data_IF_289311475585
#
_entry.id   IF_289311475585
#
_cell.length_a   1.000
_cell.length_b   1.000
_cell.length_c   1.000
_cell.angle_alpha   90.00
_cell.angle_beta   90.00
_cell.angle_gamma   90.00
#
_symmetry.space_group_name_H-M   'P 1'
#
loop_
_entity.id
_entity.type
_entity.pdbx_description
1 polymer ?
#
# COMPACT_ATOMS: atom_id res chain seq x y z
N UNK A 1 -13.21 3.63 9.37
CA UNK A 1 -11.68 3.42 9.53
C UNK A 1 -11.25 4.67 9.04
N UNK A 2 -10.61 5.95 10.18
CA UNK A 2 -9.78 6.72 10.30
C UNK A 2 -8.69 6.61 9.74
N UNK A 3 -8.36 7.28 8.23
CA UNK A 3 -7.12 8.12 7.19
C UNK A 3 -6.39 8.75 8.30
N UNK A 4 -6.24 8.85 9.66
CA UNK A 4 -5.55 9.87 9.99
C UNK A 4 -4.44 10.33 10.53
N UNK A 5 -3.49 10.25 8.96
CA UNK A 5 -1.76 10.02 9.17
C UNK A 5 -2.00 10.01 7.86
N UNK A 6 -2.25 10.20 6.67
CA UNK A 6 -1.68 10.89 5.16
C UNK A 6 -1.87 12.82 5.54
N UNK A 7 -1.45 13.49 6.25
CA UNK A 7 -1.68 14.72 6.40
C UNK A 7 -1.20 15.87 5.41
N UNK A 8 -0.04 14.58 4.76
CA UNK A 8 0.97 16.30 3.52
C UNK A 8 0.64 15.75 2.39
N UNK A 9 1.05 14.61 1.92
CA UNK A 9 1.37 14.35 0.28
C UNK A 9 0.90 12.80 0.03
N UNK A 10 -0.75 12.83 -0.33
CA UNK A 10 -1.32 11.57 -0.79
C UNK A 10 -0.41 10.95 -2.17
N UNK A 11 -0.31 11.94 -2.77
CA UNK A 11 0.11 12.30 -4.47
C UNK A 11 1.75 11.27 -4.21
N UNK A 12 2.35 11.25 -3.02
CA UNK A 12 3.85 10.54 -2.83
C UNK A 12 3.19 8.95 -2.76
N UNK A 13 1.83 8.46 -2.12
CA UNK A 13 2.25 7.10 -2.19
C UNK A 13 1.06 6.74 -3.19
N UNK A 14 -0.31 7.39 -4.01
CA UNK A 14 -1.14 6.94 -4.62
C UNK A 14 -1.10 7.64 -5.75
N UNK A 15 -1.06 6.87 -7.12
CA UNK A 15 -1.50 7.39 -8.69
C UNK A 15 -2.26 6.85 -9.40
N UNK A 16 -2.99 7.79 -9.82
CA UNK A 16 -4.42 7.67 -10.08
C UNK A 16 -5.35 6.68 -9.00
N UNK A 17 -6.02 5.33 -9.50
CA UNK A 17 -6.66 4.34 -8.92
C UNK A 17 -5.71 3.89 -8.14
N UNK A 18 -4.92 3.31 -7.68
CA UNK A 18 -3.75 2.68 -7.29
C UNK A 18 -2.63 3.04 -6.31
N UNK A 19 -1.74 2.20 -5.88
CA UNK A 19 -0.56 2.82 -5.61
C UNK A 19 0.33 2.75 -6.81
N UNK A 20 1.63 4.17 -5.86
CA UNK A 20 2.55 4.70 -6.55
C UNK A 20 3.18 3.52 -7.17
N UNK A 21 3.60 3.22 -8.36
CA UNK A 21 4.96 2.32 -9.11
C UNK A 21 6.24 2.53 -7.92
N UNK A 22 6.60 1.50 -7.98
CA UNK A 22 7.74 2.07 -6.52
C UNK A 22 7.53 1.74 -5.28
N UNK A 23 6.31 1.37 -5.10
CA UNK A 23 5.97 1.18 -3.30
C UNK A 23 5.43 -0.47 -3.36
N UNK A 24 6.14 -1.17 -2.75
CA UNK A 24 5.38 -2.43 -2.05
C UNK A 24 4.38 -2.62 -1.60
N UNK A 25 3.48 -3.48 -1.83
CA UNK A 25 2.89 -3.26 -0.48
C UNK A 25 2.22 -5.08 -0.22
N UNK A 26 2.46 -5.15 1.26
CA UNK A 26 2.53 -6.73 1.60
C UNK A 26 1.37 -6.88 2.81
N UNK A 27 0.62 -7.87 2.21
CA UNK A 27 -0.83 -8.45 3.05
C UNK A 27 -0.06 -9.78 4.15
N UNK A 28 -0.02 -9.18 5.54
CA UNK A 28 0.90 -10.45 6.67
C UNK A 28 2.57 -10.63 6.43
N UNK A 29 3.39 -10.12 5.68
CA UNK A 29 4.56 -10.03 5.25
C UNK A 29 4.56 -10.72 3.92
N UNK A 30 3.49 -11.30 3.20
CA UNK A 30 3.59 -12.19 1.99
C UNK A 30 2.94 -10.53 0.89
N UNK A 31 3.60 -10.74 -0.45
CA UNK A 31 3.41 -10.16 -1.63
C UNK A 31 1.94 -10.03 -2.22
N UNK A 32 0.67 -8.51 -1.87
CA UNK A 32 -0.72 -8.46 -2.04
C UNK A 32 -0.84 -8.93 -3.60
N UNK A 33 -0.10 -9.61 -4.39
CA UNK A 33 -0.29 -10.02 -5.70
C UNK A 33 -0.65 -11.31 -6.11
N UNK A 34 -0.26 -12.01 -4.71
CA UNK A 34 -0.87 -13.43 -4.45
C UNK A 34 -2.68 -13.71 -3.83
N UNK A 35 -2.90 -12.15 -3.57
CA UNK A 35 -3.90 -11.99 -2.75
C UNK A 35 -5.24 -10.99 -3.42
N UNK A 36 -4.85 -10.77 -5.19
CA UNK A 36 -5.24 -10.13 -6.03
C UNK A 36 -5.49 -8.46 -5.69
N UNK A 37 -4.18 -8.14 -5.16
CA UNK A 37 -3.99 -6.58 -5.00
C UNK A 37 -5.07 -5.58 -4.15
N UNK A 38 -5.73 -4.86 -5.50
CA UNK A 38 -6.92 -3.87 -4.72
C UNK A 38 -7.95 -4.66 -4.48
N UNK A 39 -8.60 -5.79 -5.46
CA UNK A 39 -9.32 -6.97 -5.09
C UNK A 39 -9.44 -7.47 -3.75
N UNK A 40 -8.36 -7.70 -2.91
CA UNK A 40 -8.33 -8.18 -1.41
C UNK A 40 -9.74 -7.72 -0.72
N UNK A 41 -9.94 -8.32 -0.10
CA UNK A 41 -11.28 -8.04 1.16
C UNK A 41 -10.15 -7.90 2.67
N UNK A 42 -9.98 -6.96 3.20
CA UNK A 42 -9.04 -7.04 4.47
C UNK A 42 -10.00 -7.69 5.81
N UNK A 43 -9.36 -8.08 6.27
CA UNK A 43 -9.45 -9.39 7.46
C UNK A 43 -9.24 -8.57 8.71
N UNK A 44 -10.24 -8.92 9.87
CA UNK A 44 -9.65 -8.53 11.05
C UNK A 44 -8.02 -9.01 11.08
N UNK A 45 -7.53 -8.19 11.96
CA UNK A 45 -6.12 -8.44 12.23
C UNK A 45 -5.19 -8.12 11.08
N UNK A 46 -5.33 -8.10 9.96
CA UNK A 46 -4.52 -7.93 8.97
C UNK A 46 -3.45 -6.71 9.02
N UNK A 47 -2.63 -6.99 8.80
CA UNK A 47 -1.23 -5.93 8.76
C UNK A 47 -0.99 -5.67 7.43
N UNK A 48 -0.74 -4.62 7.03
CA UNK A 48 -1.12 -3.51 5.36
C UNK A 48 0.21 -2.96 5.56
N UNK A 49 1.37 -3.35 4.90
CA UNK A 49 2.65 -3.07 4.66
C UNK A 49 2.94 -2.17 3.46
N UNK A 50 3.39 -0.63 3.71
CA UNK A 50 3.68 -0.21 2.29
C UNK A 50 5.52 0.35 2.66
N UNK A 51 6.13 -0.20 1.50
CA UNK A 51 7.68 -0.58 1.22
C UNK A 51 7.88 0.64 -0.09
N UNK A 52 8.21 1.73 0.35
CA UNK A 52 9.07 2.44 -0.84
C UNK A 52 9.96 2.05 -0.71
N UNK A 53 10.85 1.49 -2.50
CA UNK A 53 11.56 1.08 -2.99
C UNK A 53 12.40 1.70 -3.77
N UNK A 54 11.82 3.41 -3.93
CA UNK A 54 12.52 4.31 -4.15
C UNK A 54 14.03 4.50 -4.13
N UNK A 55 14.61 4.18 -5.10
CA UNK A 55 15.74 4.78 -5.44
C UNK A 55 16.18 5.96 -5.77
N UNK A 56 16.98 6.70 -4.77
CA UNK A 56 17.78 7.43 -5.23
C UNK A 56 18.65 7.72 -5.76
N UNK A 57 18.84 8.48 -7.45
CA UNK A 57 19.27 8.61 -8.32
C UNK A 57 19.28 10.55 -7.67
#
# INVERSE_FOLDING_TARGET
LKLNKLTERPELFVQGDSVRPGILVLINEADWELYGELTYELKENDTIMFISTLHGG
#
